data_IF_366400118318
#
_entry.id   IF_366400118318
#
_cell.length_a   1.000
_cell.length_b   1.000
_cell.length_c   1.000
_cell.angle_alpha   90.00
_cell.angle_beta   90.00
_cell.angle_gamma   90.00
#
_symmetry.space_group_name_H-M   'P 1'
#
loop_
_entity.id
_entity.type
_entity.pdbx_description
1 polymer ?
#
# COMPACT_ATOMS: atom_id res chain seq x y z
N UNK A 1 -3.44 2.47 20.49
CA UNK A 1 -3.08 1.58 18.88
C UNK A 1 -2.69 2.13 17.93
N UNK A 2 -1.79 1.74 17.03
CA UNK A 2 -1.54 2.51 15.74
C UNK A 2 -1.52 1.80 14.45
N UNK A 3 -2.69 2.26 13.47
CA UNK A 3 -3.09 1.69 12.26
C UNK A 3 -2.62 1.85 11.31
N UNK A 4 -1.57 1.14 10.78
CA UNK A 4 -0.52 1.13 9.22
C UNK A 4 -1.87 1.13 8.08
N UNK A 5 -2.44 2.56 7.49
CA UNK A 5 -3.55 2.00 6.16
C UNK A 5 -4.69 2.24 6.44
N UNK A 6 -5.10 3.35 6.49
CA UNK A 6 -6.38 3.35 5.79
C UNK A 6 -7.07 2.76 5.27
N UNK A 7 -6.81 1.83 4.60
CA UNK A 7 -7.32 0.78 3.40
C UNK A 7 -8.33 -0.14 3.64
N UNK A 8 -8.26 -0.71 2.81
CA UNK A 8 -9.55 -2.18 3.14
C UNK A 8 -9.23 -3.18 4.27
N UNK A 9 -8.12 -3.34 4.88
CA UNK A 9 -8.08 -3.35 5.97
C UNK A 9 -8.24 -3.12 7.41
N UNK A 10 -7.40 -1.42 7.13
CA UNK A 10 -7.68 -0.83 8.45
C UNK A 10 -8.92 -0.29 8.52
N UNK A 11 -9.89 -0.10 7.15
CA UNK A 11 -11.16 0.27 7.71
C UNK A 11 -11.63 -0.10 8.70
N UNK A 12 -12.02 -2.24 8.57
CA UNK A 12 -12.70 -2.53 9.42
C UNK A 12 -12.04 -2.21 11.19
N UNK A 13 -10.45 -2.24 10.94
CA UNK A 13 -9.77 -2.44 12.40
C UNK A 13 -10.26 -1.02 13.12
N UNK A 14 -10.27 0.36 12.32
CA UNK A 14 -10.62 1.27 12.99
C UNK A 14 -11.67 1.68 13.79
N UNK A 15 -12.94 1.14 12.37
CA UNK A 15 -14.18 0.95 13.12
C UNK A 15 -14.37 0.72 14.52
N UNK A 16 -13.66 -0.73 14.32
CA UNK A 16 -14.46 -1.81 15.43
C UNK A 16 -13.33 -1.07 16.74
N UNK A 17 -12.36 -0.39 16.98
CA UNK A 17 -11.54 -0.56 18.05
C UNK A 17 -11.78 0.73 18.57
N UNK A 18 -12.78 1.77 17.45
CA UNK A 18 -13.42 3.32 18.08
C UNK A 18 -14.77 2.57 18.99
N UNK A 19 -15.35 1.64 18.13
CA UNK A 19 -16.38 0.98 18.79
C UNK A 19 -16.26 0.40 19.60
N UNK A 20 -15.37 0.05 20.12
CA UNK A 20 -14.84 -0.76 21.60
C UNK A 20 -14.51 0.06 22.52
N UNK A 21 -14.03 1.50 22.28
CA UNK A 21 -13.64 2.47 23.03
C UNK A 21 -12.15 2.60 23.33
N UNK A 22 -11.57 2.11 22.07
CA UNK A 22 -9.55 2.36 22.39
C UNK A 22 -9.58 3.40 22.30
N UNK A 23 -8.69 4.16 23.84
CA UNK A 23 -8.63 5.59 23.66
C UNK A 23 -7.81 6.17 22.60
N UNK A 24 -6.98 5.56 22.40
CA UNK A 24 -6.02 6.63 21.33
C UNK A 24 -6.07 5.46 20.25
N UNK A 25 -6.05 6.28 18.67
CA UNK A 25 -6.12 5.37 17.60
C UNK A 25 -4.74 6.20 16.81
N UNK A 26 -3.78 5.69 16.58
CA UNK A 26 -2.75 6.52 15.42
C UNK A 26 -3.31 5.78 14.01
N UNK A 27 -3.24 7.06 12.91
CA UNK A 27 -3.37 6.31 11.67
C UNK A 27 -2.46 7.18 11.16
N UNK A 28 -1.45 6.13 10.34
CA UNK A 28 -1.16 6.16 9.17
C UNK A 28 -1.27 6.16 8.14
N UNK A 29 -1.34 7.09 6.92
CA UNK A 29 -1.92 7.11 5.73
C UNK A 29 -1.27 8.62 4.56
N UNK A 30 -1.07 8.54 3.85
CA UNK A 30 -0.63 9.89 3.25
C UNK A 30 -1.69 9.99 1.47
N UNK A 31 -2.42 8.85 1.34
CA UNK A 31 -3.49 8.83 0.61
C UNK A 31 -4.84 9.97 -0.07
N UNK A 32 -4.94 9.67 -0.53
CA UNK A 32 -6.91 10.71 -1.11
C UNK A 32 -7.52 9.28 -0.99
N UNK A 33 -9.14 9.20 -1.15
CA UNK A 33 -9.80 8.61 -1.37
C UNK A 33 -10.05 8.11 -2.83
N UNK A 34 -10.37 7.26 -3.41
CA UNK A 34 -10.53 7.39 -4.54
C UNK A 34 -11.59 6.31 -4.82
N UNK A 35 -12.58 6.32 -6.08
CA UNK A 35 -14.10 5.75 -5.82
C UNK A 35 -13.56 4.31 -6.20
N UNK A 36 -12.97 3.66 -6.42
CA UNK A 36 -12.11 2.37 -6.47
C UNK A 36 -12.59 1.69 -5.55
N UNK A 37 -11.93 2.13 -4.14
CA UNK A 37 -11.51 1.93 -3.17
C UNK A 37 -12.54 1.51 -2.46
N UNK A 38 -13.83 2.80 -2.39
CA UNK A 38 -15.12 2.45 -2.05
C UNK A 38 -15.86 0.75 -1.90
N UNK A 39 -15.60 0.60 -2.78
CA UNK A 39 -15.89 -1.64 -2.76
C UNK A 39 -15.32 -2.31 -1.38
N UNK A 40 -14.18 -1.81 -1.13
CA UNK A 40 -13.58 -2.31 0.70
C UNK A 40 -13.24 -1.59 1.67
N UNK A 41 -13.02 -0.05 1.23
CA UNK A 41 -12.50 0.62 2.20
C UNK A 41 -13.70 1.48 3.43
N UNK A 42 -14.60 0.87 4.10
CA UNK A 42 -15.63 1.25 4.86
C UNK A 42 -15.30 2.23 5.48
N UNK A 43 -14.38 2.76 5.63
CA UNK A 43 -14.18 4.11 6.37
C UNK A 43 -14.61 5.51 5.63
N UNK A 44 -14.72 4.98 4.46
CA UNK A 44 -14.96 5.86 3.47
C UNK A 44 -16.04 5.93 2.50
N UNK A 45 -17.03 7.28 2.07
CA UNK A 45 -17.89 7.22 1.43
C UNK A 45 -17.56 7.86 -0.18
N UNK A 46 -18.88 7.78 -0.79
CA UNK A 46 -18.74 8.47 -1.73
C UNK A 46 -18.75 10.25 -1.86
N UNK A 47 -19.08 10.94 -0.92
CA UNK A 47 -18.71 12.43 -0.51
C UNK A 47 -17.12 12.54 -0.21
N UNK A 48 -16.45 11.28 -0.03
CA UNK A 48 -15.11 11.70 0.56
C UNK A 48 -13.94 11.63 -0.98
N UNK A 49 -14.58 11.12 -1.89
CA UNK A 49 -13.96 10.85 -3.07
C UNK A 49 -12.80 12.34 -3.29
N UNK A 50 -11.02 11.83 -3.26
CA UNK A 50 -10.73 13.49 -3.09
C UNK A 50 -10.01 13.89 -2.29
N UNK A 51 -11.04 13.77 -0.90
CA UNK A 51 -9.87 14.09 0.13
C UNK A 51 -9.04 13.12 0.92
N UNK A 52 -8.40 13.63 1.76
CA UNK A 52 -7.19 12.51 2.63
C UNK A 52 -8.50 11.71 3.14
N UNK A 53 -7.19 10.26 3.37
CA UNK A 53 -7.89 9.08 3.80
C UNK A 53 -8.53 9.34 5.15
N UNK A 54 -7.21 10.04 5.93
CA UNK A 54 -6.84 10.32 7.45
C UNK A 54 -8.08 11.16 8.02
N UNK A 55 -8.34 12.37 7.47
CA UNK A 55 -9.49 13.26 7.50
C UNK A 55 -10.78 12.65 7.17
N UNK A 56 -11.22 11.81 6.31
CA UNK A 56 -12.31 11.07 6.37
C UNK A 56 -12.26 10.25 7.54
N UNK A 57 -11.31 9.56 7.70
CA UNK A 57 -11.12 8.63 8.25
C UNK A 57 -11.59 9.04 10.19
N UNK A 58 -10.69 10.21 10.33
CA UNK A 58 -11.62 10.56 11.33
C UNK A 58 -13.03 11.31 11.52
N UNK A 59 -13.21 11.82 10.77
CA UNK A 59 -14.69 12.22 10.57
C UNK A 59 -15.75 11.22 10.69
N UNK A 60 -15.02 9.96 10.24
CA UNK A 60 -15.75 8.69 10.53
C UNK A 60 -15.76 8.00 12.23
N UNK A 61 -14.82 7.81 12.31
CA UNK A 61 -14.41 7.53 13.67
C UNK A 61 -14.98 8.71 14.89
N UNK A 62 -15.11 9.73 14.43
CA UNK A 62 -15.79 10.25 15.57
C UNK A 62 -17.23 10.45 15.76
N UNK A 63 -17.63 10.36 14.64
CA UNK A 63 -19.18 9.84 14.47
C UNK A 63 -19.77 8.69 14.41
N UNK A 64 -18.46 7.30 15.02
CA UNK A 64 -19.02 5.68 15.61
C UNK A 64 -18.40 6.38 17.47
N UNK A 65 -17.62 7.05 17.74
CA UNK A 65 -17.30 7.47 19.06
C UNK A 65 -16.55 8.60 19.35
N UNK A 66 -17.15 9.61 19.82
CA UNK A 66 -16.80 10.90 20.14
C UNK A 66 -15.52 10.96 21.31
N UNK A 67 -15.86 10.05 22.06
CA UNK A 67 -14.64 9.59 22.74
C UNK A 67 -13.02 9.36 22.34
N UNK A 68 -13.23 9.05 21.53
CA UNK A 68 -11.69 8.48 20.62
C UNK A 68 -10.88 9.61 20.72
N UNK A 69 -9.63 9.58 20.77
CA UNK A 69 -8.88 10.43 20.64
C UNK A 69 -7.82 10.08 19.23
N UNK A 70 -8.43 10.56 17.32
CA UNK A 70 -7.55 10.37 16.66
C UNK A 70 -6.37 11.02 16.16
N UNK A 71 -5.43 10.23 16.41
CA UNK A 71 -4.28 10.83 16.39
C UNK A 71 -3.85 10.96 14.29
N UNK A 72 -3.56 12.04 13.68
CA UNK A 72 -3.50 11.80 12.21
C UNK A 72 -1.81 11.70 12.11
N UNK A 73 -1.30 10.99 11.36
CA UNK A 73 -0.13 11.12 10.73
C UNK A 73 0.20 10.79 9.19
N UNK A 74 0.06 12.01 8.61
CA UNK A 74 -0.16 12.41 7.17
C UNK A 74 1.17 12.31 6.45
N UNK A 75 1.90 11.07 6.29
CA UNK A 75 3.01 10.90 5.72
C UNK A 75 3.32 9.50 5.59
N UNK A 76 3.84 8.82 4.90
CA UNK A 76 4.33 7.87 4.18
C UNK A 76 5.38 7.35 5.73
N UNK A 77 4.92 5.95 6.08
CA UNK A 77 6.08 5.34 7.22
C UNK A 77 7.51 5.03 6.35
N UNK A 78 8.60 5.40 6.93
CA UNK A 78 9.92 5.06 6.60
C UNK A 78 10.66 4.89 7.24
N UNK A 79 11.81 4.50 7.24
CA UNK A 79 12.84 3.97 7.80
C UNK A 79 13.06 5.05 9.02
N UNK A 80 13.05 6.53 8.16
CA UNK A 80 13.39 7.80 8.91
C UNK A 80 12.56 7.67 10.46
N UNK A 81 11.05 7.64 9.90
CA UNK A 81 10.10 8.05 11.07
C UNK A 81 9.48 6.95 11.75
N UNK A 82 9.34 5.55 11.43
CA UNK A 82 9.14 4.44 11.72
C UNK A 82 8.96 4.56 13.47
N UNK A 83 10.35 4.34 13.78
CA UNK A 83 10.66 4.26 15.25
C UNK A 83 9.61 5.40 15.61
N UNK A 84 9.87 6.44 15.53
CA UNK A 84 9.95 7.80 16.39
C UNK A 84 7.88 7.61 15.99
N UNK A 85 7.42 7.00 15.42
CA UNK A 85 5.65 7.25 15.27
C UNK A 85 5.40 5.87 15.88
N UNK A 86 5.97 4.47 16.35
CA UNK A 86 5.47 3.83 16.35
C UNK A 86 5.74 3.40 18.32
N UNK A 87 6.70 3.94 18.60
CA UNK A 87 7.24 3.87 20.14
C UNK A 87 5.87 4.64 21.11
N UNK A 88 5.01 5.39 20.67
CA UNK A 88 4.02 5.96 21.26
C UNK A 88 2.36 5.02 21.39
N UNK A 89 2.53 3.62 20.75
CA UNK A 89 1.45 3.16 20.58
C UNK A 89 1.90 1.69 21.38
N UNK A 90 1.08 0.87 21.91
CA UNK A 90 1.33 -0.51 22.85
C UNK A 90 0.73 -1.50 22.09
N UNK A 91 -0.02 -1.17 20.64
CA UNK A 91 -0.03 -2.15 19.75
C UNK A 91 0.37 -1.80 18.32
N UNK A 92 0.73 -1.97 17.05
CA UNK A 92 0.51 -1.87 16.00
C UNK A 92 -0.51 -2.93 15.04
N UNK A 93 -1.31 -2.31 13.96
CA UNK A 93 -2.16 -2.90 13.36
C UNK A 93 -1.06 -2.59 12.05
N UNK A 94 -0.87 -3.80 11.28
CA UNK A 94 -0.82 -3.50 9.65
C UNK A 94 -1.58 -3.69 9.01
N UNK A 95 -2.42 -2.96 8.14
CA UNK A 95 -3.22 -3.20 7.55
C UNK A 95 -2.95 -2.62 5.90
N UNK A 96 -1.46 -2.74 5.72
CA UNK A 96 -0.88 -2.31 4.35
C UNK A 96 -1.09 -3.49 3.71
N UNK A 97 -0.98 -3.14 1.88
CA UNK A 97 -0.67 -3.97 0.72
C UNK A 97 0.71 -4.18 0.18
N UNK A 98 1.74 -4.04 0.77
CA UNK A 98 3.01 -3.82 0.24
C UNK A 98 3.65 -4.57 0.96
N UNK A 99 4.99 -5.26 0.25
CA UNK A 99 5.96 -6.08 1.12
C UNK A 99 6.96 -5.01 2.17
N UNK A 100 7.61 -4.20 1.34
CA UNK A 100 8.40 -3.11 1.84
C UNK A 100 7.95 -2.45 3.28
N UNK A 101 6.25 -1.99 3.23
CA UNK A 101 5.80 -1.56 4.46
C UNK A 101 6.05 -2.28 5.85
N UNK A 102 5.45 -3.95 4.87
CA UNK A 102 5.45 -4.94 5.84
C UNK A 102 6.57 -5.21 6.45
N UNK A 103 7.57 -5.49 5.93
CA UNK A 103 8.97 -5.25 6.69
C UNK A 103 9.23 -4.66 7.71
N UNK A 104 9.23 -3.09 7.15
CA UNK A 104 9.76 -2.00 7.64
C UNK A 104 8.84 -1.83 9.20
N UNK A 105 7.54 -2.51 9.15
CA UNK A 105 6.43 -2.39 10.21
C UNK A 105 6.90 -3.50 11.26
N UNK A 106 6.59 -4.64 10.56
CA UNK A 106 7.61 -5.59 11.61
C UNK A 106 8.81 -5.37 12.45
N UNK A 107 10.18 -4.47 11.55
CA UNK A 107 11.48 -4.60 12.10
C UNK A 107 10.73 -3.14 13.47
N UNK A 108 10.27 -2.36 13.09
CA UNK A 108 10.27 -1.58 13.99
C UNK A 108 9.50 -1.99 15.25
N UNK A 109 8.58 -2.85 15.22
CA UNK A 109 8.07 -3.39 16.19
C UNK A 109 8.85 -4.44 17.04
N UNK A 110 9.62 -5.56 16.22
CA UNK A 110 10.59 -5.94 16.73
C UNK A 110 11.51 -5.47 17.76
N UNK A 111 12.44 -4.06 17.18
CA UNK A 111 13.17 -3.23 17.68
C UNK A 111 12.54 -2.54 18.94
N UNK A 112 11.61 -2.31 19.07
CA UNK A 112 10.68 -1.69 19.90
C UNK A 112 9.90 -2.60 21.17
N UNK A 113 9.98 -3.97 20.91
CA UNK A 113 9.15 -4.59 21.36
C UNK A 113 7.48 -5.01 21.59
N UNK A 114 6.70 -4.22 20.72
CA UNK A 114 5.57 -4.04 20.14
C UNK A 114 5.12 -4.88 19.68
N UNK A 115 3.82 -5.38 20.03
CA UNK A 115 3.02 -6.35 19.11
C UNK A 115 2.80 -5.70 17.81
N UNK A 116 2.83 -6.57 16.63
CA UNK A 116 2.21 -6.21 15.21
C UNK A 116 1.55 -7.44 14.95
N UNK A 117 -0.03 -6.76 15.15
CA UNK A 117 -1.05 -7.33 14.45
C UNK A 117 -1.17 -7.43 12.86
N UNK A 118 -0.73 -8.16 11.95
CA UNK A 118 -0.36 -8.67 10.91
C UNK A 118 -1.68 -9.24 10.10
N UNK A 119 -2.22 -7.96 8.97
CA UNK A 119 -3.44 -8.91 8.32
C UNK A 119 -2.60 -8.79 6.55
N UNK A 120 -3.36 -9.76 5.68
CA UNK A 120 -2.61 -9.79 4.46
C UNK A 120 -3.88 -10.38 3.32
N UNK A 121 -3.81 -9.99 2.45
CA UNK A 121 -4.94 -10.27 1.54
C UNK A 121 -4.82 -10.22 0.19
N UNK A 122 -4.99 -11.43 -0.24
CA UNK A 122 -4.57 -11.93 -1.69
C UNK A 122 -5.97 -11.92 -2.75
N UNK A 123 -6.63 -11.89 -3.78
CA UNK A 123 -8.12 -12.39 -4.35
C UNK A 123 -8.68 -13.20 -2.94
N UNK A 124 -9.00 -13.80 -2.92
CA UNK A 124 -9.72 -15.09 -2.48
C UNK A 124 -8.95 -15.06 -0.93
N UNK A 125 -7.68 -15.28 -1.23
CA UNK A 125 -7.08 -15.89 0.45
C UNK A 125 -6.71 -14.70 1.08
N UNK A 126 -6.86 -14.88 2.38
CA UNK A 126 -6.85 -14.29 3.92
C UNK A 126 -5.63 -15.12 4.44
N UNK A 127 -5.13 -13.96 5.32
CA UNK A 127 -3.77 -14.33 6.19
C UNK A 127 -4.05 -13.26 7.31
N UNK A 128 -3.74 -13.92 8.62
CA UNK A 128 -3.35 -13.00 9.83
C UNK A 128 -2.86 -13.85 11.20
N UNK A 129 -2.11 -12.86 11.57
CA UNK A 129 -1.28 -13.64 12.84
C UNK A 129 -0.86 -12.45 13.50
N UNK A 130 -0.25 -12.69 14.85
CA UNK A 130 0.20 -11.83 15.38
C UNK A 130 1.79 -11.67 15.74
N UNK A 131 2.41 -10.77 15.77
CA UNK A 131 4.33 -10.75 15.45
C UNK A 131 4.62 -10.26 16.84
N UNK A 132 5.94 -10.34 16.81
CA UNK A 132 7.01 -9.56 17.39
C UNK A 132 6.42 -9.41 18.93
N UNK A 133 5.42 -10.22 19.61
CA UNK A 133 5.57 -10.63 20.45
C UNK A 133 7.09 -11.07 21.42
N UNK A 134 6.89 -10.71 22.89
CA UNK A 134 8.61 -11.24 23.65
C UNK A 134 8.56 -12.72 23.38
N UNK A 135 8.40 -13.61 23.01
CA UNK A 135 8.35 -14.88 22.95
C UNK A 135 7.93 -15.75 21.60
N UNK A 136 7.47 -14.81 20.50
CA UNK A 136 6.78 -14.97 19.82
C UNK A 136 7.26 -14.83 18.51
N UNK A 137 7.21 -15.49 16.88
CA UNK A 137 8.02 -15.41 15.77
C UNK A 137 7.95 -13.60 15.39
N UNK A 138 8.42 -13.39 14.43
CA UNK A 138 8.05 -12.53 13.52
C UNK A 138 7.78 -12.36 12.79
N UNK A 139 7.56 -11.80 11.71
CA UNK A 139 7.06 -11.78 10.38
C UNK A 139 8.40 -12.07 9.51
N UNK A 140 9.50 -12.09 9.80
CA UNK A 140 10.99 -12.29 9.21
C UNK A 140 11.51 -13.77 9.21
N UNK A 141 10.55 -14.72 10.69
CA UNK A 141 10.34 -15.73 10.51
C UNK A 141 9.61 -16.51 9.67
N UNK A 142 8.53 -16.40 9.32
CA UNK A 142 7.44 -16.95 8.23
C UNK A 142 8.14 -16.67 6.47
N UNK A 143 8.88 -15.13 6.91
CA UNK A 143 9.11 -15.02 5.17
C UNK A 143 10.65 -14.06 5.48
N UNK A 144 11.45 -14.75 5.23
CA UNK A 144 13.13 -14.29 5.71
C UNK A 144 13.66 -13.48 4.95
N UNK A 145 12.90 -13.62 3.01
CA UNK A 145 12.78 -12.63 2.36
C UNK A 145 11.98 -12.29 1.49
N UNK A 146 11.77 -11.26 0.59
CA UNK A 146 10.26 -11.01 -0.09
C UNK A 146 10.34 -12.02 -1.09
N UNK A 147 9.74 -12.10 -1.47
CA UNK A 147 8.66 -12.64 -2.70
C UNK A 147 9.99 -11.31 -4.09
N UNK A 148 10.00 -12.47 -5.38
CA UNK A 148 10.84 -11.25 -6.25
C UNK A 148 9.90 -10.48 -6.97
N UNK A 149 9.96 -9.26 -7.25
CA UNK A 149 9.21 -8.45 -7.19
C UNK A 149 8.01 -8.39 -8.71
N UNK A 150 8.49 -9.09 -9.45
CA UNK A 150 7.90 -9.68 -10.74
C UNK A 150 6.53 -10.82 -10.49
N UNK A 151 7.14 -11.62 -9.61
CA UNK A 151 6.37 -12.73 -9.35
C UNK A 151 4.65 -12.38 -8.45
N UNK A 152 4.80 -11.52 -8.15
CA UNK A 152 3.39 -11.18 -7.07
C UNK A 152 2.84 -9.54 -7.64
N UNK A 153 2.03 -9.80 -8.12
CA UNK A 153 0.88 -8.23 -8.49
C UNK A 153 0.88 -7.73 -6.91
N UNK A 154 0.62 -6.48 -7.07
CA UNK A 154 -0.58 -5.92 -6.17
C UNK A 154 -1.56 -6.18 -6.23
N UNK A 155 -2.36 -5.72 -4.98
CA UNK A 155 -3.83 -6.05 -4.93
C UNK A 155 -4.82 -4.92 -5.74
N UNK A 156 -4.13 -4.01 -6.51
CA UNK A 156 -4.75 -2.95 -7.77
C UNK A 156 -4.36 -4.27 -9.14
N UNK A 157 -3.49 -4.43 -9.04
CA UNK A 157 -3.15 -5.33 -10.21
C UNK A 157 -4.39 -6.70 -9.92
N UNK A 158 -3.79 -7.62 -9.30
CA UNK A 158 -4.34 -9.02 -9.02
C UNK A 158 -5.87 -9.05 -8.53
N UNK A 159 -6.59 -7.92 -8.10
CA UNK A 159 -7.83 -7.96 -7.48
C UNK A 159 -7.89 -8.58 -6.16
N UNK A 160 -8.95 -8.14 -5.77
CA UNK A 160 -9.46 -8.44 -4.31
C UNK A 160 -10.90 -8.71 -4.28
N UNK A 161 -11.34 -10.14 -3.87
CA UNK A 161 -12.83 -10.13 -2.88
C UNK A 161 -13.22 -9.12 -2.25
N UNK A 162 -13.89 -7.87 -2.55
CA UNK A 162 -14.05 -6.54 -1.34
C UNK A 162 -14.43 -6.94 -0.46
N UNK A 163 -15.19 -7.76 0.27
CA UNK A 163 -15.48 -8.71 1.88
C UNK A 163 -14.37 -8.98 2.59
N UNK A 164 -13.55 -9.78 1.95
CA UNK A 164 -12.62 -10.32 2.20
C UNK A 164 -11.43 -9.43 3.35
N UNK A 165 -11.09 -8.54 2.80
CA UNK A 165 -10.29 -7.29 4.00
C UNK A 165 -10.82 -6.61 5.22
N UNK A 166 -12.42 -6.59 4.94
CA UNK A 166 -13.72 -6.91 5.75
C UNK A 166 -13.21 -7.77 7.14
N UNK A 167 -13.20 -9.12 6.55
CA UNK A 167 -13.35 -10.36 7.30
C UNK A 167 -11.79 -10.48 8.15
N UNK A 168 -10.68 -10.02 7.39
CA UNK A 168 -8.92 -10.15 7.55
C UNK A 168 -9.48 -9.28 9.00
N UNK A 169 -9.31 -7.72 8.86
CA UNK A 169 -9.46 -6.56 9.70
C UNK A 169 -10.00 -6.62 10.77
N UNK A 170 -11.86 -7.61 10.65
CA UNK A 170 -12.06 -8.00 11.55
C UNK A 170 -11.39 -8.87 13.17
N UNK A 171 -10.71 -10.03 12.55
CA UNK A 171 -9.75 -10.56 13.40
C UNK A 171 -8.44 -9.80 13.76
N UNK A 172 -8.45 -8.84 12.91
CA UNK A 172 -6.78 -7.86 13.22
C UNK A 172 -7.52 -7.44 14.72
N UNK A 173 -8.44 -6.51 14.10
CA UNK A 173 -9.38 -5.94 15.66
C UNK A 173 -9.69 -7.09 16.81
N UNK A 174 -10.17 -7.89 16.55
CA UNK A 174 -10.59 -8.91 17.88
C UNK A 174 -9.28 -9.17 18.49
N UNK A 175 -8.03 -9.43 17.71
CA UNK A 175 -6.39 -10.00 18.01
C UNK A 175 -5.78 -8.54 18.70
N UNK A 176 -6.05 -7.04 18.44
CA UNK A 176 -5.67 -6.08 18.86
C UNK A 176 -6.33 -5.89 20.44
N UNK A 177 -7.77 -6.13 20.13
CA UNK A 177 -9.02 -5.72 21.67
C UNK A 177 -8.12 -7.10 22.68
N UNK A 178 -7.80 -8.44 22.11
CA UNK A 178 -7.31 -9.17 22.97
C UNK A 178 -5.59 -9.05 23.51
N UNK A 179 -4.87 -8.42 22.95
CA UNK A 179 -3.71 -8.10 23.13
C UNK A 179 -4.50 -6.69 24.39
N UNK A 180 -4.32 -5.64 23.62
CA UNK A 180 -4.70 -4.16 24.88
C UNK A 180 -5.49 -4.77 26.28
N UNK A 181 -6.03 -5.96 26.35
CA UNK A 181 -7.12 -6.37 27.43
C UNK A 181 -6.47 -8.18 28.33
N UNK A 182 -5.21 -8.07 27.82
CA UNK A 182 -4.66 -9.18 28.16
C UNK A 182 -5.94 -10.45 27.94
N UNK A 183 -6.82 -11.01 27.00
CA UNK A 183 -7.67 -11.56 27.26
C UNK A 183 -7.38 -12.92 26.10
N UNK A 184 -7.94 -14.04 26.50
CA UNK A 184 -7.50 -15.17 25.62
C UNK A 184 -6.16 -15.57 25.23
N UNK A 185 -6.25 -16.76 24.15
CA UNK A 185 -5.28 -16.91 23.75
C UNK A 185 -5.17 -16.01 22.02
N UNK A 186 -4.25 -15.34 21.88
CA UNK A 186 -3.65 -14.73 20.88
C UNK A 186 -3.36 -15.64 19.46
N UNK A 187 -3.25 -14.71 18.40
CA UNK A 187 -2.71 -15.33 17.02
C UNK A 187 -0.63 -15.61 16.87
N UNK A 188 -0.64 -15.29 18.08
CA UNK A 188 1.13 -15.31 18.68
C UNK A 188 1.31 -16.84 18.11
N UNK A 189 2.48 -17.01 17.45
CA UNK A 189 3.02 -18.44 17.20
C UNK A 189 1.97 -19.05 15.68
N UNK A 190 0.95 -18.38 15.69
CA UNK A 190 0.09 -18.92 14.65
C UNK A 190 -0.48 -18.18 13.55
N UNK A 191 -0.31 -19.05 12.92
CA UNK A 191 -0.73 -17.93 11.04
C UNK A 191 -2.34 -18.25 10.96
N UNK A 192 -3.08 -17.73 10.47
CA UNK A 192 -4.65 -18.23 10.65
C UNK A 192 -4.52 -17.83 8.95
N UNK A 193 -4.84 -18.71 8.73
CA UNK A 193 -5.07 -18.62 6.87
C UNK A 193 -6.81 -19.14 6.39
N UNK A 194 -7.38 -18.30 5.47
CA UNK A 194 -8.78 -17.67 5.20
C UNK A 194 -8.64 -18.11 3.54
N UNK A 195 -9.19 -19.31 3.07
CA UNK A 195 -9.52 -19.09 1.86
C UNK A 195 -11.32 -19.10 1.91
N UNK A 196 -11.82 -17.53 0.95
CA UNK A 196 -13.04 -17.18 1.18
C UNK A 196 -13.89 -17.34 -0.09
N UNK A 197 -13.14 -18.33 -1.31
CA UNK A 197 -13.93 -18.99 -1.90
C UNK A 197 -14.47 -20.28 -1.69
N UNK A 198 -14.00 -21.18 -0.39
CA UNK A 198 -14.10 -22.37 -0.05
C UNK A 198 -14.92 -22.18 1.18
N UNK A 199 -14.48 -20.82 1.75
CA UNK A 199 -14.56 -20.25 3.50
C UNK A 199 -14.23 -21.56 4.43
N UNK A 200 -13.26 -21.82 4.14
CA UNK A 200 -12.23 -22.82 4.79
C UNK A 200 -11.29 -21.57 5.76
N UNK A 201 -11.09 -22.40 6.50
CA UNK A 201 -10.03 -21.40 8.22
C UNK A 201 -9.30 -22.39 8.28
N UNK A 202 -7.66 -22.41 8.11
CA UNK A 202 -7.06 -23.12 8.79
C UNK A 202 -5.69 -22.66 9.75
N UNK A 203 -5.29 -22.65 10.58
CA UNK A 203 -4.60 -22.84 11.54
C UNK A 203 -3.24 -23.76 11.32
N UNK A 204 -2.13 -22.82 11.08
CA UNK A 204 -0.55 -23.09 10.78
C UNK A 204 0.34 -22.34 12.28
N UNK A 205 1.07 -23.35 12.78
CA UNK A 205 2.06 -23.13 14.14
C UNK A 205 3.11 -22.51 13.41
N UNK A 206 3.30 -21.41 13.63
CA UNK A 206 4.55 -20.59 13.19
C UNK A 206 5.62 -20.37 14.55
N UNK A 207 6.97 -20.96 14.28
CA UNK A 207 7.72 -21.23 15.27
C UNK A 207 8.75 -19.77 14.93
N UNK A 208 9.72 -19.25 15.86
CA UNK A 208 10.70 -18.49 16.29
C UNK A 208 11.49 -19.20 15.55
N UNK A 209 12.45 -18.49 14.50
CA UNK A 209 13.46 -19.02 14.17
C UNK A 209 14.67 -18.37 14.87
N UNK A 210 16.01 -18.97 15.52
CA UNK A 210 16.70 -18.34 15.98
C UNK A 210 17.66 -18.25 15.33
N UNK A 211 18.03 -18.41 14.01
CA UNK A 211 18.53 -17.78 13.05
C UNK A 211 18.04 -16.00 12.51
N UNK A 212 17.20 -16.03 12.68
CA UNK A 212 16.14 -14.86 12.73
C UNK A 212 17.09 -13.03 12.79
N UNK A 213 16.99 -12.65 11.95
CA UNK A 213 17.95 -11.77 11.80
C UNK A 213 17.61 -10.39 12.63
N UNK A 214 16.09 -10.31 12.67
CA UNK A 214 15.06 -9.33 13.59
C UNK A 214 15.10 -9.84 15.20
N UNK A 215 14.57 -10.82 15.19
CA UNK A 215 14.19 -11.17 16.25
C UNK A 215 14.59 -12.60 17.02
N UNK A 216 15.60 -13.47 16.03
CA UNK A 216 16.33 -14.71 16.61
C UNK A 216 18.03 -13.95 17.07
N UNK A 217 18.97 -13.93 16.14
CA UNK A 217 20.31 -13.53 16.48
C UNK A 217 20.20 -12.24 17.06
N UNK A 218 19.41 -11.31 16.72
CA UNK A 218 19.11 -9.56 16.80
C UNK A 218 20.19 -8.67 16.07
N UNK A 219 20.50 -9.64 14.80
CA UNK A 219 21.90 -8.69 14.33
C UNK A 219 21.12 -7.29 13.59
N UNK A 220 20.19 -7.41 13.59
CA UNK A 220 19.20 -6.06 12.82
C UNK A 220 18.80 -5.53 14.14
N UNK A 221 19.51 -4.32 13.96
CA UNK A 221 19.99 -3.29 15.37
C UNK A 221 18.82 -1.89 14.70
N UNK A 222 19.43 -1.73 13.61
CA UNK A 222 18.62 -0.30 13.10
C UNK A 222 17.48 -1.05 11.26
N UNK A 223 16.36 -0.06 11.22
CA UNK A 223 15.65 -0.27 10.51
C UNK A 223 16.90 0.26 8.88
N UNK A 224 16.56 -0.20 7.84
CA UNK A 224 17.35 -0.83 6.40
C UNK A 224 15.98 0.41 5.31
N UNK A 225 16.99 0.46 4.50
CA UNK A 225 16.07 0.27 2.97
C UNK A 225 15.50 -0.72 2.72
N UNK A 226 13.72 -0.45 2.85
CA UNK A 226 13.07 -1.49 2.42
C UNK A 226 12.66 -1.32 1.01
N UNK A 227 13.03 -0.35 0.35
CA UNK A 227 12.75 -0.59 -1.20
C UNK A 227 13.33 -1.07 -1.91
N UNK A 228 14.88 -1.16 -1.49
CA UNK A 228 15.73 -1.65 -2.09
C UNK A 228 15.42 -3.25 -2.08
N UNK A 229 15.34 -3.66 -0.50
CA UNK A 229 15.54 -4.64 0.10
C UNK A 229 14.60 -5.62 -0.74
N UNK A 230 13.34 -5.19 -1.23
CA UNK A 230 12.26 -5.81 -1.79
C UNK A 230 12.10 -5.87 -3.18
N UNK A 231 13.56 -5.22 -3.86
CA UNK A 231 13.60 -4.61 -5.22
C UNK A 231 12.31 -3.64 -5.81
N UNK A 232 11.56 -2.80 -4.87
CA UNK A 232 10.61 -2.16 -4.91
C UNK A 232 11.33 -0.33 -5.01
N UNK A 233 12.68 -0.26 -5.95
CA UNK A 233 12.98 1.08 -5.68
C UNK A 233 12.12 2.56 -6.12
N UNK A 234 11.48 3.53 -5.13
CA UNK A 234 11.09 4.46 -5.30
C UNK A 234 9.39 4.87 -4.63
N UNK A 235 9.13 3.50 -3.91
CA UNK A 235 7.46 3.70 -3.17
C UNK A 235 7.84 4.91 -1.85
N UNK A 236 8.88 5.16 -1.78
CA UNK A 236 9.19 6.10 -0.14
C UNK A 236 9.97 6.77 -0.16
N UNK A 237 10.67 7.44 -1.71
CA UNK A 237 11.36 8.41 -1.48
C UNK A 237 10.52 9.61 -2.23
N UNK A 238 10.80 10.18 -0.47
CA UNK A 238 10.54 11.63 -0.34
C UNK A 238 11.28 12.86 -1.15
N UNK A 239 11.43 12.53 -2.37
CA UNK A 239 11.81 13.15 -3.75
C UNK A 239 10.93 13.92 -4.19
N UNK A 240 10.56 15.15 -3.89
CA UNK A 240 9.49 15.59 -4.55
C UNK A 240 8.85 16.33 -6.27
N UNK A 241 9.24 14.88 -6.68
CA UNK A 241 8.91 15.07 -7.90
C UNK A 241 7.43 14.48 -8.57
N UNK A 242 6.35 15.17 -7.96
CA UNK A 242 5.08 15.14 -7.60
C UNK A 242 4.59 15.03 -9.66
N UNK A 243 4.36 14.08 -10.33
CA UNK A 243 4.38 13.68 -11.47
C UNK A 243 2.70 14.35 -11.82
N UNK A 244 2.57 15.34 -12.15
CA UNK A 244 1.81 16.12 -13.04
C UNK A 244 0.66 15.43 -14.06
N UNK A 245 -0.70 14.98 -13.23
CA UNK A 245 -0.92 14.21 -13.82
C UNK A 245 -2.19 14.95 -15.38
N UNK A 246 -2.08 14.53 -16.16
CA UNK A 246 -3.55 15.59 -17.37
C UNK A 246 -4.50 14.83 -17.44
N UNK A 247 -5.76 15.33 -17.40
CA UNK A 247 -6.77 14.84 -17.70
C UNK A 247 -6.55 14.71 -19.79
N UNK A 248 -7.73 13.87 -20.18
CA UNK A 248 -8.01 13.54 -21.88
C UNK A 248 -7.93 14.49 -22.19
N UNK A 249 -8.70 15.57 -22.03
CA UNK A 249 -9.11 16.78 -22.92
C UNK A 249 -7.78 17.99 -23.09
N UNK A 250 -7.07 18.19 -22.22
CA UNK A 250 -5.58 18.47 -21.94
C UNK A 250 -4.89 17.84 -23.07
N UNK A 251 -4.56 16.59 -22.71
CA UNK A 251 -3.68 15.85 -24.21
C UNK A 251 -4.42 16.09 -25.46
N UNK A 252 -5.92 15.94 -26.04
CA UNK A 252 -6.96 16.34 -26.70
C UNK A 252 -6.16 17.46 -27.28
N UNK A 253 -6.40 18.61 -26.29
CA UNK A 253 -5.87 20.21 -27.12
C UNK A 253 -4.37 20.13 -27.37
N UNK A 254 -3.42 19.24 -26.54
CA UNK A 254 -2.49 19.57 -27.21
C UNK A 254 -1.67 18.62 -28.66
N UNK A 255 -2.19 17.70 -28.62
CA UNK A 255 -2.55 17.22 -30.13
C UNK A 255 -3.06 18.26 -31.41
N UNK A 256 -4.19 18.53 -31.35
CA UNK A 256 -4.98 19.23 -31.73
C UNK A 256 -4.37 20.88 -32.32
N UNK A 257 -3.60 21.54 -30.96
CA UNK A 257 -2.38 22.47 -31.52
C UNK A 257 -1.03 21.80 -32.41
N UNK A 258 -0.74 20.54 -32.01
CA UNK A 258 0.10 20.46 -32.86
C UNK A 258 1.67 21.01 -31.73
N UNK A 259 1.45 20.49 -30.57
CA UNK A 259 2.29 20.82 -29.27
C UNK A 259 3.37 19.82 -29.88
N UNK A 260 4.46 20.21 -29.57
CA UNK A 260 5.93 19.53 -29.44
C UNK A 260 5.79 18.64 -28.16
N UNK A 261 5.08 17.39 -28.51
CA UNK A 261 5.26 16.63 -27.20
C UNK A 261 6.01 15.18 -27.67
N UNK A 262 6.25 14.04 -26.86
CA UNK A 262 6.16 12.71 -27.14
C UNK A 262 5.31 12.17 -26.25
N UNK A 263 4.73 11.00 -26.50
CA UNK A 263 3.97 10.58 -26.07
C UNK A 263 4.15 8.91 -26.06
N UNK A 264 4.01 8.18 -24.96
CA UNK A 264 4.47 7.27 -24.96
C UNK A 264 3.56 6.23 -23.89
N UNK A 265 3.23 4.73 -24.63
CA UNK A 265 2.45 4.06 -24.17
C UNK A 265 3.40 2.73 -23.87
N UNK A 266 2.78 2.87 -21.68
CA UNK A 266 4.05 1.64 -21.18
C UNK A 266 2.97 0.43 -20.92
N UNK A 267 1.94 0.75 -21.76
CA UNK A 267 1.16 -1.15 -22.13
C UNK A 267 2.40 -1.77 -22.73
N UNK A 268 1.85 -3.22 -22.32
CA UNK A 268 2.33 -4.68 -23.31
C UNK A 268 1.77 -4.64 -25.05
N UNK A 269 2.91 -4.89 -25.99
CA UNK A 269 1.97 -4.75 -26.99
C UNK A 269 1.02 -5.77 -27.20
N UNK A 270 0.55 -6.29 -26.98
CA UNK A 270 -0.41 -7.27 -27.30
C UNK A 270 -1.62 -6.44 -26.33
N UNK A 271 -1.74 -5.33 -25.50
CA UNK A 271 -2.39 -4.37 -24.65
C UNK A 271 -2.36 -3.01 -26.16
N UNK A 272 -1.30 -2.45 -26.29
CA UNK A 272 -1.40 -1.79 -27.51
C UNK A 272 -2.62 -1.90 -28.55
N UNK A 273 -2.11 -3.38 -29.04
CA UNK A 273 -3.11 -3.70 -30.59
C UNK A 273 -4.31 -4.05 -30.71
N UNK A 274 -4.80 -4.05 -29.42
CA UNK A 274 -6.23 -3.67 -29.28
C UNK A 274 -6.58 -1.81 -29.71
N UNK A 275 -5.71 -1.02 -29.53
CA UNK A 275 -5.85 0.45 -29.86
C UNK A 275 -4.61 1.30 -28.93
N UNK A 276 -4.40 2.30 -29.93
CA UNK A 276 -3.40 3.20 -29.08
C UNK A 276 -4.00 4.83 -29.55
N UNK A 277 -2.99 5.51 -28.93
CA UNK A 277 -3.36 6.83 -29.23
C UNK A 277 -1.98 7.56 -30.37
N UNK A 278 -3.20 7.96 -31.03
CA UNK A 278 -2.77 8.22 -32.56
C UNK A 278 -0.97 8.70 -32.09
N UNK A 279 0.02 8.64 -32.63
CA UNK A 279 1.46 9.34 -32.56
C UNK A 279 2.47 8.66 -31.35
N UNK A 280 1.30 7.94 -29.90
CA UNK A 280 2.26 7.22 -29.14
C UNK A 280 3.13 6.07 -29.51
N UNK A 281 4.34 6.12 -29.01
CA UNK A 281 5.22 5.14 -28.96
C UNK A 281 4.63 3.93 -28.39
N UNK A 282 5.16 2.93 -28.12
CA UNK A 282 4.81 1.44 -27.65
C UNK A 282 6.54 1.03 -26.51
N UNK A 283 6.18 1.61 -25.71
CA UNK A 283 7.81 1.26 -25.03
C UNK A 283 6.99 0.65 -23.45
N UNK A 284 6.98 -0.88 -23.36
CA UNK A 284 6.69 -1.47 -22.23
C UNK A 284 7.28 -1.09 -20.71
N UNK A 285 6.70 -1.06 -19.97
CA UNK A 285 7.28 0.03 -18.66
C UNK A 285 8.71 -1.00 -18.25
N UNK A 286 8.51 -2.57 -18.11
CA UNK A 286 9.51 -3.11 -17.88
C UNK A 286 11.22 -2.78 -19.17
N UNK A 287 11.12 -2.53 -20.41
CA UNK A 287 11.99 -2.03 -21.06
C UNK A 287 12.29 -0.35 -21.02
N UNK A 288 11.50 0.56 -20.47
CA UNK A 288 11.74 2.19 -20.19
C UNK A 288 13.12 2.39 -20.10
N UNK A 289 13.51 1.58 -18.96
CA UNK A 289 14.86 2.36 -18.63
C UNK A 289 16.19 2.08 -19.80
N UNK A 290 15.95 0.88 -20.71
CA UNK A 290 16.69 0.43 -21.35
C UNK A 290 16.53 1.29 -22.76
N UNK A 291 15.71 1.97 -22.74
CA UNK A 291 15.11 3.51 -24.15
C UNK A 291 15.55 4.46 -23.88
N UNK A 292 15.96 4.81 -22.68
CA UNK A 292 15.69 6.48 -22.24
C UNK A 292 16.75 7.03 -23.34
N UNK A 293 17.80 6.78 -23.50
CA UNK A 293 18.44 7.14 -24.60
C UNK A 293 18.07 7.50 -25.93
N UNK A 294 16.98 7.20 -26.35
CA UNK A 294 16.34 7.10 -27.41
C UNK A 294 15.21 8.28 -27.19
N UNK A 295 15.02 9.15 -25.83
CA UNK A 295 14.20 9.78 -26.10
C UNK A 295 14.81 11.35 -25.72
N UNK A 296 13.84 12.10 -26.18
CA UNK A 296 14.04 13.58 -25.60
C UNK A 296 13.85 14.26 -24.47
N UNK A 297 15.07 14.71 -23.57
CA UNK A 297 14.67 14.93 -22.14
C UNK A 297 14.22 16.05 -21.68
N UNK A 298 14.15 16.90 -22.65
CA UNK A 298 13.43 18.29 -22.90
C UNK A 298 12.58 18.22 -23.62
N UNK A 299 11.78 17.58 -24.05
CA UNK A 299 10.69 17.76 -24.72
C UNK A 299 9.35 17.34 -24.12
N UNK A 300 8.45 17.78 -23.79
CA UNK A 300 7.28 17.35 -22.98
C UNK A 300 6.96 15.79 -23.22
N UNK A 301 6.84 15.05 -22.02
CA UNK A 301 7.01 13.81 -22.24
C UNK A 301 5.27 13.37 -21.56
N UNK A 302 4.58 12.90 -22.13
CA UNK A 302 3.40 12.56 -21.61
C UNK A 302 3.00 10.54 -21.89
N UNK A 303 3.09 9.89 -20.57
CA UNK A 303 2.63 8.48 -20.41
C UNK A 303 1.40 7.84 -20.16
N UNK A 304 0.95 7.25 -20.81
CA UNK A 304 0.07 6.40 -21.24
C UNK A 304 -0.23 4.82 -20.65
N UNK A 305 -1.18 4.51 -19.72
CA UNK A 305 -1.48 3.32 -19.66
C UNK A 305 -2.41 2.97 -19.84
N UNK A 306 -3.01 1.69 -19.29
CA UNK A 306 -3.93 1.27 -19.61
C UNK A 306 -5.17 1.83 -18.26
N UNK A 307 -4.92 2.12 -17.22
CA UNK A 307 -5.91 3.20 -15.84
C UNK A 307 -5.71 4.10 -15.57
N UNK A 308 -3.85 4.67 -15.57
CA UNK A 308 -3.04 5.53 -14.96
C UNK A 308 -2.14 5.27 -14.11
N UNK A 309 -1.91 4.16 -13.42
CA UNK A 309 -1.06 3.18 -12.48
C UNK A 309 0.24 3.18 -12.87
N UNK A 310 0.59 2.41 -14.13
CA UNK A 310 1.76 2.16 -14.96
C UNK A 310 2.50 3.29 -15.24
N UNK A 311 1.75 4.26 -16.00
CA UNK A 311 2.18 6.11 -16.52
C UNK A 311 2.67 6.18 -15.28
N UNK A 312 2.11 6.56 -14.15
CA UNK A 312 2.32 7.45 -13.26
C UNK A 312 3.79 7.12 -12.53
N UNK A 313 3.67 5.13 -12.59
CA UNK A 313 5.24 4.90 -12.40
C UNK A 313 6.28 5.34 -13.05
N UNK A 314 5.76 4.75 -14.38
CA UNK A 314 6.94 5.45 -15.50
C UNK A 314 7.51 7.10 -15.37
N UNK A 315 6.47 8.13 -14.90
CA UNK A 315 6.85 9.08 -15.37
C UNK A 315 7.60 9.62 -13.54
N UNK A 316 7.78 8.77 -12.97
CA UNK A 316 8.61 8.91 -11.79
C UNK A 316 9.78 8.71 -12.14
N UNK A 317 9.75 7.31 -12.81
CA UNK A 317 11.61 6.22 -13.42
C UNK A 317 11.77 8.04 -14.73
N UNK A 318 11.18 8.36 -15.87
CA UNK A 318 11.64 9.51 -16.24
C UNK A 318 11.96 10.81 -15.54
N UNK A 319 11.15 11.35 -14.80
CA UNK A 319 11.65 12.25 -13.38
C UNK A 319 12.96 12.19 -12.93
N UNK A 320 13.04 11.19 -12.47
CA UNK A 320 14.22 10.60 -11.97
C UNK A 320 15.60 10.11 -12.84
N UNK A 321 15.63 10.13 -13.91
CA UNK A 321 16.00 10.41 -15.08
C UNK A 321 16.72 11.29 -15.78
N UNK A 322 16.06 12.37 -15.10
CA UNK A 322 16.85 14.22 -15.78
C UNK A 322 15.27 14.45 -16.37
N UNK A 323 14.27 14.13 -17.01
CA UNK A 323 13.39 14.30 -18.28
C UNK A 323 12.44 15.15 -17.14
N UNK A 324 12.05 16.44 -18.09
CA UNK A 324 10.86 17.52 -17.49
C UNK A 324 10.84 18.29 -18.96
N UNK A 325 9.48 18.70 -19.38
CA UNK A 325 8.09 17.85 -18.16
C UNK A 325 7.72 17.11 -18.05
N UNK A 326 7.28 15.87 -17.12
CA UNK A 326 6.84 14.72 -17.44
C UNK A 326 5.07 14.45 -16.77
N UNK A 327 4.26 14.27 -17.60
CA UNK A 327 3.30 14.27 -17.43
C UNK A 327 2.45 12.45 -17.58
N UNK A 328 1.43 12.36 -16.63
CA UNK A 328 0.94 10.79 -16.69
C UNK A 328 -0.70 10.79 -17.01
N UNK A 329 -1.25 10.44 -18.41
CA UNK A 329 -2.85 10.27 -18.26
C UNK A 329 -3.43 10.27 -17.42
N UNK A 330 -4.40 10.49 -16.78
CA UNK A 330 -5.45 10.31 -15.61
C UNK A 330 -6.15 9.58 -16.33
N UNK A 331 -6.21 8.57 -15.38
CA UNK A 331 -7.51 7.56 -15.97
C UNK A 331 -7.00 6.27 -17.33
N UNK A 332 -5.87 6.61 -17.83
CA UNK A 332 -4.98 6.34 -18.86
C UNK A 332 -6.45 6.14 -19.67
N UNK A 333 -5.43 4.83 -20.80
CA UNK A 333 -6.63 4.71 -21.76
C UNK A 333 -8.48 4.30 -21.35
N UNK A 334 -8.53 3.65 -20.85
CA UNK A 334 -10.12 3.59 -20.06
C UNK A 334 -10.89 4.96 -20.27
N UNK A 335 -10.27 6.06 -19.78
CA UNK A 335 -11.12 7.12 -19.60
C UNK A 335 -10.53 8.18 -20.70
N UNK A 336 -9.62 7.70 -21.91
CA UNK A 336 -9.42 8.45 -22.81
C UNK A 336 -10.69 7.49 -24.60
N UNK A 337 -10.98 6.67 -23.76
CA UNK A 337 -11.68 5.85 -24.53
C UNK A 337 -13.52 6.34 -24.18
N UNK A 338 -13.26 6.47 -23.17
CA UNK A 338 -14.83 7.10 -22.53
C UNK A 338 -15.25 8.57 -23.37
N UNK A 339 -14.41 9.32 -23.35
CA UNK A 339 -14.99 10.46 -24.35
C UNK A 339 -14.56 10.40 -25.96
#
# INVERSE_FOLDING_TARGET
MLVVGAGGLGSPVALYLAAAGVGTIGLVDNDVVDITNLQRQLLHGTRDVGRSKLESARDRLHDVNPHVQVVLHASWLTSTNALDIVRNYDVVVDGTDNFATRYLVNDACVLLGIPNVHGSVFRFDGQASVFATSNGPCYRCLYPEPPPADMVPNCAEGGVFGVLPGLVGTIQATETLKLLLALGDTLAGRLLMIDAHSMEFRSLRISRDPACPACGTRTLTQLIDYDQFCGTPGLHTNTEARVEEINPDTLRIWIQNGSPLQLIDVREPTETALGIIAGARCIPLGTLEQQLDSLDRSLRTVLVCRSGVRSARAARQLLSAGFSPVHSLAGGMIRWQED
#
